data_IF_147625309785
#
_entry.id   IF_147625309785
#
_cell.length_a   1.000
_cell.length_b   1.000
_cell.length_c   1.000
_cell.angle_alpha   90.00
_cell.angle_beta   90.00
_cell.angle_gamma   90.00
#
_symmetry.space_group_name_H-M   'P 1'
#
loop_
_entity.id
_entity.type
_entity.pdbx_description
1 polymer ?
#
# COMPACT_ATOMS: atom_id res chain seq x y z
N UNK A 1 -24.49 -6.15 -51.44
CA UNK A 1 -25.97 -7.34 -51.55
C UNK A 1 -26.09 -6.57 -52.89
N UNK A 2 -26.26 -7.45 -54.09
CA UNK A 2 -26.76 -7.36 -55.56
C UNK A 2 -28.22 -8.33 -55.48
N UNK A 3 -29.02 -7.43 -56.14
CA UNK A 3 -30.14 -8.46 -56.31
C UNK A 3 -30.31 -8.57 -57.99
N UNK A 4 -30.39 -10.14 -58.08
CA UNK A 4 -30.00 -10.04 -59.70
C UNK A 4 -31.85 -10.67 -60.05
N UNK A 5 -32.61 -10.53 -61.23
CA UNK A 5 -33.72 -11.20 -61.83
C UNK A 5 -33.14 -12.81 -62.55
N UNK A 6 -33.02 -13.47 -62.39
CA UNK A 6 -32.83 -14.84 -63.28
C UNK A 6 -33.71 -15.43 -63.64
N UNK A 7 -33.92 -15.18 -65.56
CA UNK A 7 -34.77 -16.24 -66.30
C UNK A 7 -34.40 -17.81 -66.35
N UNK A 8 -35.20 -18.47 -66.23
CA UNK A 8 -34.84 -19.55 -67.02
C UNK A 8 -35.98 -20.72 -67.34
N UNK A 9 -35.71 -21.07 -68.64
CA UNK A 9 -36.56 -22.15 -68.84
C UNK A 9 -37.33 -23.24 -68.65
N UNK A 10 -38.12 -24.08 -68.67
CA UNK A 10 -38.54 -25.22 -68.00
C UNK A 10 -38.67 -26.07 -68.65
N UNK A 11 -37.85 -27.21 -68.39
CA UNK A 11 -37.60 -28.51 -69.42
C UNK A 11 -38.36 -29.63 -69.05
N UNK A 12 -38.78 -30.60 -70.04
CA UNK A 12 -39.35 -31.64 -69.69
C UNK A 12 -38.26 -32.76 -69.61
N UNK A 13 -39.33 -34.16 -68.86
CA UNK A 13 -38.49 -34.91 -68.87
C UNK A 13 -37.70 -36.18 -70.17
N UNK A 14 -38.13 -35.44 -71.11
CA UNK A 14 -37.19 -35.80 -72.69
C UNK A 14 -36.20 -34.50 -72.86
N UNK A 15 -35.50 -33.71 -72.04
CA UNK A 15 -34.59 -32.84 -71.95
C UNK A 15 -34.94 -31.59 -73.02
N UNK A 16 -36.48 -31.64 -72.94
CA UNK A 16 -36.83 -30.30 -74.02
C UNK A 16 -37.60 -29.07 -73.50
N UNK A 17 -37.49 -28.00 -74.11
CA UNK A 17 -37.80 -27.16 -73.93
C UNK A 17 -39.58 -26.87 -73.86
N UNK A 18 -40.07 -26.73 -72.08
CA UNK A 18 -41.70 -26.46 -72.28
C UNK A 18 -42.18 -25.53 -72.95
N UNK A 19 -43.21 -25.36 -73.73
CA UNK A 19 -43.52 -23.71 -74.12
C UNK A 19 -45.04 -23.97 -74.24
N UNK A 20 -45.76 -22.54 -74.34
CA UNK A 20 -46.71 -22.30 -73.73
C UNK A 20 -47.76 -22.41 -74.96
N UNK A 21 -48.72 -22.48 -75.11
CA UNK A 21 -49.87 -22.62 -76.49
C UNK A 21 -49.72 -21.34 -77.46
N UNK A 22 -48.95 -20.55 -77.81
CA UNK A 22 -48.65 -19.67 -78.42
C UNK A 22 -46.73 -19.90 -78.90
N UNK A 23 -46.72 -21.35 -78.65
CA UNK A 23 -45.44 -21.66 -79.39
C UNK A 23 -43.93 -20.81 -78.51
N UNK A 24 -44.72 -19.74 -77.54
CA UNK A 24 -43.64 -19.12 -76.91
C UNK A 24 -42.79 -20.26 -75.83
N UNK A 25 -41.49 -19.91 -75.09
CA UNK A 25 -40.97 -20.83 -73.86
C UNK A 25 -41.65 -20.53 -72.93
N UNK A 26 -41.64 -21.42 -72.05
CA UNK A 26 -42.22 -20.78 -71.04
C UNK A 26 -40.65 -20.84 -69.46
N UNK A 27 -40.96 -19.30 -69.66
CA UNK A 27 -39.65 -18.42 -68.95
C UNK A 27 -40.11 -18.03 -67.57
N UNK A 28 -39.88 -18.63 -66.49
CA UNK A 28 -40.03 -18.29 -65.66
C UNK A 28 -39.06 -17.51 -64.70
N UNK A 29 -39.06 -16.43 -63.53
CA UNK A 29 -38.02 -15.76 -63.08
C UNK A 29 -38.60 -15.56 -61.87
N UNK A 30 -36.81 -15.72 -61.00
CA UNK A 30 -36.70 -15.84 -59.84
C UNK A 30 -35.73 -14.99 -59.84
N UNK A 31 -36.11 -14.21 -58.22
CA UNK A 31 -35.41 -13.00 -57.55
C UNK A 31 -34.32 -13.83 -57.07
N UNK A 32 -33.09 -13.53 -56.90
CA UNK A 32 -32.09 -13.84 -56.36
C UNK A 32 -30.54 -12.93 -56.08
N UNK A 33 -30.77 -13.12 -54.45
CA UNK A 33 -29.77 -12.54 -53.64
C UNK A 33 -28.53 -13.00 -53.28
N UNK A 34 -27.64 -12.19 -53.81
CA UNK A 34 -26.20 -12.67 -53.86
C UNK A 34 -25.50 -11.82 -52.97
N UNK A 35 -25.21 -12.75 -51.99
CA UNK A 35 -24.52 -12.51 -50.90
C UNK A 35 -22.83 -12.63 -50.91
N UNK A 36 -22.12 -11.53 -50.83
CA UNK A 36 -20.58 -11.80 -51.04
C UNK A 36 -19.86 -12.05 -49.06
N UNK A 37 -19.79 -13.03 -49.28
CA UNK A 37 -19.20 -14.21 -47.88
C UNK A 37 -18.23 -13.70 -47.86
N UNK A 38 -17.13 -13.28 -48.37
CA UNK A 38 -15.99 -13.11 -47.95
C UNK A 38 -15.58 -11.63 -47.54
N UNK A 39 -16.24 -10.27 -48.61
CA UNK A 39 -16.33 -9.04 -48.09
C UNK A 39 -16.55 -9.12 -46.18
N UNK A 40 -17.76 -10.10 -46.46
CA UNK A 40 -18.73 -9.78 -44.91
C UNK A 40 -17.16 -10.68 -43.92
N UNK A 41 -16.64 -11.47 -44.19
CA UNK A 41 -15.73 -12.43 -43.29
C UNK A 41 -14.53 -11.64 -42.76
N UNK A 42 -14.06 -10.89 -43.98
CA UNK A 42 -12.80 -9.46 -43.92
C UNK A 42 -13.46 -8.62 -43.27
N UNK A 43 -14.60 -8.09 -43.21
CA UNK A 43 -14.78 -6.88 -42.16
C UNK A 43 -15.38 -8.16 -40.74
N UNK A 44 -15.84 -8.98 -40.70
CA UNK A 44 -16.12 -9.25 -39.05
C UNK A 44 -14.79 -9.87 -38.22
N UNK A 45 -13.67 -10.04 -39.39
CA UNK A 45 -12.27 -10.66 -38.92
C UNK A 45 -11.29 -9.43 -38.29
N UNK A 46 -11.55 -8.41 -39.38
CA UNK A 46 -10.86 -7.06 -38.63
C UNK A 46 -11.30 -6.40 -37.52
N UNK A 47 -12.80 -6.51 -37.57
CA UNK A 47 -13.39 -5.85 -36.41
C UNK A 47 -13.44 -7.04 -34.71
N UNK A 48 -12.87 -8.02 -35.09
CA UNK A 48 -12.54 -8.71 -33.85
C UNK A 48 -11.17 -8.60 -33.50
N UNK A 49 -10.30 -8.32 -34.55
CA UNK A 49 -8.97 -8.33 -34.29
C UNK A 49 -8.51 -6.75 -33.75
N UNK A 50 -9.41 -5.92 -34.12
CA UNK A 50 -9.86 -4.26 -33.40
C UNK A 50 -10.12 -4.23 -31.79
N UNK A 51 -11.57 -4.83 -31.67
CA UNK A 51 -11.81 -5.29 -30.42
C UNK A 51 -11.24 -6.12 -29.58
N UNK A 52 -10.06 -6.93 -30.13
CA UNK A 52 -9.31 -7.93 -28.98
C UNK A 52 -7.92 -6.69 -28.85
N UNK A 53 -7.17 -5.94 -29.90
CA UNK A 53 -6.65 -5.27 -29.46
C UNK A 53 -6.93 -4.16 -28.47
N UNK A 54 -7.98 -3.28 -28.70
CA UNK A 54 -8.66 -2.55 -27.52
C UNK A 54 -8.49 -2.94 -26.34
N UNK A 55 -9.28 -4.57 -26.15
CA UNK A 55 -9.02 -5.49 -24.65
C UNK A 55 -7.77 -5.23 -24.33
N UNK A 56 -6.41 -5.38 -24.94
CA UNK A 56 -5.54 -5.75 -24.25
C UNK A 56 -4.53 -4.54 -23.70
N UNK A 57 -5.35 -3.34 -24.80
CA UNK A 57 -4.47 -1.99 -24.57
C UNK A 57 -5.07 -1.77 -23.08
N UNK A 58 -6.53 -2.10 -23.06
CA UNK A 58 -7.52 -1.69 -21.42
C UNK A 58 -6.79 -2.46 -20.64
N UNK A 59 -6.38 -3.89 -20.64
CA UNK A 59 -6.19 -4.68 -19.96
C UNK A 59 -4.73 -4.38 -19.29
N UNK A 60 -3.78 -3.49 -20.04
CA UNK A 60 -2.76 -3.62 -19.94
C UNK A 60 -2.12 -2.05 -19.43
N UNK A 61 -3.30 -0.73 -19.42
CA UNK A 61 -3.80 -0.17 -18.76
C UNK A 61 -3.92 0.19 -17.52
N UNK A 62 -5.49 -1.17 -17.13
CA UNK A 62 -5.79 -1.66 -15.56
C UNK A 62 -4.47 -1.73 -14.83
N UNK A 63 -3.48 -2.93 -15.25
CA UNK A 63 -2.90 -3.26 -14.78
C UNK A 63 -1.49 -2.06 -14.15
N UNK A 64 -1.44 -1.25 -14.76
CA UNK A 64 -0.38 0.12 -14.83
C UNK A 64 -1.63 1.00 -13.37
N UNK A 65 -2.79 0.64 -13.63
CA UNK A 65 -3.31 1.74 -12.59
C UNK A 65 -3.70 0.90 -11.03
N UNK A 66 -3.40 -0.11 -10.97
CA UNK A 66 -3.88 -0.74 -10.08
C UNK A 66 -1.84 -1.11 -9.57
N UNK A 67 -1.21 -1.00 -10.34
CA UNK A 67 0.44 -0.80 -9.73
C UNK A 67 0.74 0.32 -9.15
N UNK A 68 -0.10 1.71 -9.72
CA UNK A 68 0.27 2.80 -9.55
C UNK A 68 -0.74 3.19 -8.17
N UNK A 69 -1.55 2.87 -7.80
CA UNK A 69 -2.53 2.65 -6.48
C UNK A 69 -2.14 1.71 -5.40
N UNK A 70 -1.03 0.47 -5.43
CA UNK A 70 -0.40 0.04 -4.49
C UNK A 70 0.97 1.10 -4.49
N UNK A 71 1.43 1.63 -5.13
CA UNK A 71 2.42 2.71 -4.44
C UNK A 71 1.92 3.83 -3.83
N UNK A 72 0.89 4.73 -4.18
CA UNK A 72 0.12 5.64 -3.43
C UNK A 72 0.32 5.50 -2.42
N UNK A 73 -0.87 4.22 -2.02
CA UNK A 73 -0.87 3.56 -0.82
C UNK A 73 0.12 3.28 0.06
N UNK A 74 1.25 2.44 0.14
CA UNK A 74 2.22 2.67 0.50
C UNK A 74 2.85 3.52 1.02
N UNK A 75 3.40 4.95 0.42
CA UNK A 75 3.40 5.67 0.33
C UNK A 75 2.64 7.05 1.53
N UNK A 76 1.43 7.16 1.41
CA UNK A 76 0.14 7.56 1.79
C UNK A 76 0.64 7.16 3.55
N UNK A 77 0.84 5.44 3.57
CA UNK A 77 0.70 4.67 4.86
C UNK A 77 2.16 5.33 5.83
N UNK A 78 3.16 5.28 4.81
CA UNK A 78 4.47 5.93 5.23
C UNK A 78 4.87 7.48 5.53
N UNK A 79 4.07 8.28 5.26
CA UNK A 79 3.70 9.62 5.55
C UNK A 79 2.72 9.64 6.84
N UNK A 80 2.23 9.04 7.07
CA UNK A 80 1.29 8.44 8.58
C UNK A 80 1.86 8.03 9.42
N UNK A 81 2.73 7.24 9.46
CA UNK A 81 3.86 7.04 10.36
C UNK A 81 4.73 8.27 10.81
N UNK A 82 5.44 8.64 9.82
CA UNK A 82 6.42 9.58 9.88
C UNK A 82 5.75 11.14 10.27
N UNK A 83 4.28 11.21 10.24
CA UNK A 83 3.51 12.78 10.89
C UNK A 83 3.35 12.04 12.38
N UNK A 84 3.42 10.89 12.90
CA UNK A 84 3.23 10.74 14.06
C UNK A 84 4.60 10.23 14.77
N UNK A 85 5.20 10.41 14.10
CA UNK A 85 6.18 10.30 15.02
C UNK A 85 7.06 11.83 15.14
N UNK A 86 6.80 12.56 13.92
CA UNK A 86 7.16 13.48 14.28
C UNK A 86 6.35 14.58 15.51
N UNK A 87 4.90 14.13 15.72
CA UNK A 87 3.97 14.44 16.76
C UNK A 87 5.02 13.90 18.19
N UNK A 88 4.88 12.70 18.09
CA UNK A 88 5.40 12.41 19.72
C UNK A 88 7.13 12.75 19.69
N UNK A 89 8.21 12.96 18.73
CA UNK A 89 9.16 14.01 18.55
C UNK A 89 9.28 15.45 19.54
N UNK A 90 8.26 15.89 18.29
CA UNK A 90 7.84 17.16 18.78
C UNK A 90 7.10 17.82 20.24
N UNK A 91 6.50 16.46 20.98
CA UNK A 91 5.81 16.50 21.95
C UNK A 91 6.94 17.17 23.25
N UNK A 92 7.10 18.07 23.29
CA UNK A 92 7.77 18.27 25.10
C UNK A 92 7.17 17.75 26.27
N UNK A 93 5.87 18.13 25.82
CA UNK A 93 5.08 17.96 26.97
C UNK A 93 5.23 16.29 27.63
N UNK A 94 5.67 15.28 26.50
CA UNK A 94 5.47 13.69 26.54
C UNK A 94 6.57 13.56 26.79
N UNK A 95 8.03 14.02 26.40
CA UNK A 95 9.32 14.14 26.89
C UNK A 95 9.61 14.97 27.81
N UNK A 96 8.83 16.02 28.61
CA UNK A 96 8.97 15.81 29.87
C UNK A 96 8.59 15.00 31.08
N UNK A 97 7.03 14.55 30.91
CA UNK A 97 6.95 13.38 31.55
C UNK A 97 7.42 12.30 31.77
N UNK A 98 8.56 11.83 30.38
CA UNK A 98 9.27 10.70 30.71
C UNK A 98 10.84 11.09 31.62
N UNK A 99 11.03 12.61 31.27
CA UNK A 99 12.10 12.85 32.10
C UNK A 99 11.71 13.48 33.57
N UNK A 100 10.78 13.51 34.02
CA UNK A 100 10.07 13.35 35.28
C UNK A 100 10.33 12.02 35.96
N UNK A 101 9.72 11.14 34.70
CA UNK A 101 9.76 9.63 35.61
C UNK A 101 10.96 9.22 35.81
N UNK A 102 11.73 9.65 35.35
CA UNK A 102 13.53 8.92 35.10
C UNK A 102 14.25 9.63 36.57
N UNK A 103 13.58 10.86 37.13
CA UNK A 103 14.15 12.02 37.80
C UNK A 103 14.24 11.65 39.34
N UNK A 104 15.55 11.21 39.15
CA UNK A 104 15.88 10.61 40.79
C UNK A 104 16.18 11.26 42.12
N UNK A 105 16.67 12.04 41.51
CA UNK A 105 17.01 13.80 42.51
C UNK A 105 16.64 13.83 43.71
N UNK A 106 15.32 13.37 43.47
CA UNK A 106 14.46 13.78 44.93
C UNK A 106 14.85 12.42 45.28
N UNK A 107 14.58 11.49 45.11
CA UNK A 107 14.91 10.27 45.99
C UNK A 107 16.39 10.21 46.16
N UNK A 108 16.93 10.71 45.83
CA UNK A 108 18.95 10.57 46.13
C UNK A 108 18.77 11.51 47.34
N UNK A 109 17.83 13.06 47.45
CA UNK A 109 18.43 13.72 48.41
C UNK A 109 17.48 12.62 49.79
N UNK A 110 16.60 12.79 49.79
CA UNK A 110 15.85 11.48 50.68
C UNK A 110 16.86 10.31 51.38
N UNK A 111 17.54 10.17 50.46
CA UNK A 111 18.79 8.73 50.97
C UNK A 111 19.83 9.61 51.42
N UNK A 112 20.58 11.16 50.93
CA UNK A 112 21.68 11.71 51.71
C UNK A 112 21.22 12.17 52.84
N UNK A 113 19.71 12.51 53.19
CA UNK A 113 19.40 13.01 54.51
C UNK A 113 19.65 11.69 55.61
N UNK A 114 18.92 10.83 54.94
CA UNK A 114 18.79 9.21 55.93
C UNK A 114 20.28 9.16 56.42
N UNK A 115 21.25 9.11 54.86
CA UNK A 115 22.66 8.69 55.23
C UNK A 115 23.45 9.77 56.57
N UNK A 116 23.12 10.53 56.13
CA UNK A 116 23.44 11.84 57.20
C UNK A 116 22.92 11.78 58.62
N UNK A 117 21.58 11.29 59.09
CA UNK A 117 21.00 11.22 60.08
C UNK A 117 21.60 9.83 60.51
N UNK A 118 21.88 9.21 60.00
CA UNK A 118 22.73 7.73 60.91
C UNK A 118 23.87 8.36 60.84
N UNK A 119 24.45 8.64 60.37
CA UNK A 119 25.95 9.25 60.85
C UNK A 119 26.01 9.95 61.77
N UNK A 120 25.21 11.03 62.36
CA UNK A 120 24.83 12.08 63.43
C UNK A 120 24.67 10.46 64.27
N UNK A 121 23.81 9.82 64.21
CA UNK A 121 23.65 8.68 65.90
C UNK A 121 24.63 8.30 65.87
N UNK A 122 25.51 7.40 64.78
CA UNK A 122 26.54 7.03 65.04
C UNK A 122 27.82 7.38 65.85
N UNK A 123 27.66 9.12 65.56
CA UNK A 123 28.88 9.71 66.01
C UNK A 123 28.23 9.75 67.79
N UNK A 124 26.99 10.02 67.57
CA UNK A 124 26.30 10.29 69.09
C UNK A 124 26.74 8.89 70.32
N UNK A 125 26.73 7.78 70.01
CA UNK A 125 26.99 6.63 70.19
C UNK A 125 28.35 6.28 70.94
N UNK A 126 29.35 6.50 69.38
CA UNK A 126 30.84 6.83 70.05
C UNK A 126 31.20 7.73 71.13
N UNK A 127 30.70 8.45 70.84
CA UNK A 127 31.22 9.94 72.05
C UNK A 127 30.80 9.55 73.46
N UNK A 128 29.65 8.70 73.49
CA UNK A 128 28.98 7.99 74.73
C UNK A 128 29.57 7.18 75.08
N UNK A 129 30.10 6.29 74.18
CA UNK A 129 30.94 4.91 74.75
C UNK A 129 32.28 5.39 75.03
N UNK A 130 32.76 6.18 74.58
CA UNK A 130 34.23 6.70 74.85
C UNK A 130 34.45 7.69 75.67
N UNK A 131 33.94 7.97 76.19
CA UNK A 131 33.57 8.69 77.93
C UNK A 131 33.87 10.35 77.29
N UNK A 132 33.47 10.54 75.82
CA UNK A 132 33.50 12.33 75.68
C UNK A 132 35.00 13.00 75.11
N UNK A 133 35.30 11.68 74.38
CA UNK A 133 36.64 11.88 73.71
C UNK A 133 36.41 11.35 72.01
N UNK A 134 36.52 12.03 71.06
CA UNK A 134 36.27 11.87 70.23
C UNK A 134 37.37 11.84 69.50
N UNK A 135 38.07 10.65 68.85
CA UNK A 135 39.17 9.93 68.43
C UNK A 135 38.69 10.39 67.33
N UNK A 136 39.28 11.86 66.67
CA UNK A 136 39.39 12.43 65.41
C UNK A 136 41.13 11.53 64.83
N UNK A 137 41.21 10.62 64.72
CA UNK A 137 41.93 9.90 63.60
C UNK A 137 41.43 10.66 62.17
N UNK A 138 42.77 11.55 62.26
CA UNK A 138 42.18 11.91 60.50
C UNK A 138 42.45 11.04 59.70
N UNK A 139 41.37 10.33 58.96
CA UNK A 139 41.02 9.98 57.80
C UNK A 139 40.62 11.30 56.75
N UNK A 140 42.11 11.41 55.88
CA UNK A 140 41.62 12.04 54.64
C UNK A 140 40.22 11.65 54.23
N UNK A 141 39.12 12.65 54.21
CA UNK A 141 38.37 12.55 53.63
C UNK A 141 38.18 12.36 52.33
N UNK A 142 38.47 11.31 51.73
CA UNK A 142 38.04 10.61 50.54
C UNK A 142 36.87 10.65 50.05
N UNK A 143 35.99 11.56 49.75
CA UNK A 143 35.15 12.23 49.11
C UNK A 143 35.68 11.62 48.32
N UNK A 144 35.14 10.68 47.70
CA UNK A 144 34.97 10.29 45.99
C UNK A 144 34.57 11.93 45.23
N UNK A 145 35.42 12.51 44.86
CA UNK A 145 35.25 13.34 43.49
C UNK A 145 34.32 13.05 42.79
N UNK A 146 33.01 12.94 42.78
CA UNK A 146 31.56 12.34 42.49
C UNK A 146 31.86 13.90 41.00
N UNK A 147 32.25 14.53 41.03
CA UNK A 147 31.90 15.43 39.64
C UNK A 147 32.51 14.73 38.20
N UNK A 148 33.05 13.60 38.53
CA UNK A 148 33.49 13.14 37.10
C UNK A 148 32.83 11.78 36.40
N UNK A 149 31.23 11.67 36.82
CA UNK A 149 30.53 10.29 36.75
C UNK A 149 29.54 10.38 35.78
N UNK A 150 29.20 11.48 35.38
CA UNK A 150 28.24 11.69 34.25
C UNK A 150 28.73 12.21 33.12
N UNK A 151 29.99 12.62 33.01
CA UNK A 151 30.26 12.57 31.32
C UNK A 151 30.84 11.46 30.60
N UNK A 152 30.03 10.23 30.20
CA UNK A 152 30.27 9.79 29.33
C UNK A 152 28.92 9.04 28.35
#
# INVERSE_FOLDING_TARGET
MALKNVKYVLIDEHDKPIKNEDDSFDIKTAEVILENSEEINEFNTGNLENSNQQINELQTKNNELISQLEQQTLQLKQIEINNFNNFLTDNDEFKNVLLKSYDINDDIEVIKAHLQSVYDELIKVQTVNTGGVPKVENKENNILDTDNVFNK
#
